data_IF_783015522743
#
_entry.id   IF_783015522743
#
_cell.length_a   1.000
_cell.length_b   1.000
_cell.length_c   1.000
_cell.angle_alpha   90.00
_cell.angle_beta   90.00
_cell.angle_gamma   90.00
#
_symmetry.space_group_name_H-M   'P 1'
#
loop_
_entity.id
_entity.type
_entity.pdbx_description
1 polymer ?
#
# COMPACT_ATOMS: atom_id res chain seq x y z
N UNK A 1 -5.14 -16.72 -11.01
CA UNK A 1 -5.24 -15.90 -10.12
C UNK A 1 -5.29 -14.43 -10.25
N UNK A 2 -5.57 -13.30 -9.59
CA UNK A 2 -5.47 -11.97 -9.81
C UNK A 2 -4.22 -12.24 -8.91
N UNK A 3 -3.23 -11.85 -9.71
CA UNK A 3 -2.02 -11.33 -8.85
C UNK A 3 -1.04 -9.82 -9.12
N UNK A 4 -1.80 -8.99 -9.96
CA UNK A 4 -1.24 -7.78 -10.71
C UNK A 4 -2.67 -7.04 -10.98
N UNK A 5 -2.83 -5.49 -11.17
CA UNK A 5 -4.04 -4.76 -11.42
C UNK A 5 -4.24 -5.13 -12.93
N UNK A 6 -2.84 -5.05 -13.70
CA UNK A 6 -3.08 -6.01 -15.02
C UNK A 6 -3.23 -7.13 -15.47
N UNK A 7 -3.62 -7.97 -14.79
CA UNK A 7 -4.14 -8.95 -14.36
C UNK A 7 -5.80 -8.66 -14.37
N UNK A 8 -6.25 -7.90 -13.65
CA UNK A 8 -7.68 -7.14 -13.57
C UNK A 8 -8.62 -6.57 -14.94
N UNK A 9 -7.16 -5.69 -15.66
CA UNK A 9 -7.37 -5.10 -16.87
C UNK A 9 -7.48 -6.12 -17.76
N UNK A 10 -6.74 -6.73 -17.77
CA UNK A 10 -6.60 -8.31 -18.72
C UNK A 10 -8.27 -9.12 -19.33
N UNK A 11 -8.72 -9.00 -17.80
CA UNK A 11 -10.26 -9.73 -17.45
C UNK A 11 -11.20 -8.83 -17.21
N UNK A 12 -12.13 -8.57 -18.28
CA UNK A 12 -13.38 -7.87 -18.66
C UNK A 12 -14.10 -8.24 -17.55
N UNK A 13 -14.57 -10.12 -17.08
CA UNK A 13 -15.66 -10.42 -16.29
C UNK A 13 -15.34 -9.85 -14.70
N UNK A 14 -14.18 -9.49 -14.09
CA UNK A 14 -13.42 -9.43 -12.99
C UNK A 14 -13.86 -7.78 -12.33
N UNK A 15 -14.52 -7.65 -11.90
CA UNK A 15 -14.97 -6.30 -10.65
C UNK A 15 -14.35 -6.25 -9.44
N UNK A 16 -13.60 -5.06 -9.34
CA UNK A 16 -12.77 -4.83 -8.22
C UNK A 16 -13.27 -4.28 -7.43
N UNK A 17 -13.22 -4.01 -6.55
CA UNK A 17 -13.59 -3.03 -5.48
C UNK A 17 -12.45 -1.87 -4.63
N UNK A 18 -12.49 -0.42 -4.44
CA UNK A 18 -11.31 0.06 -3.37
C UNK A 18 -12.30 1.22 -2.87
N UNK A 19 -11.70 1.97 -1.99
CA UNK A 19 -12.40 3.01 -1.16
C UNK A 19 -11.95 3.96 -1.93
N UNK A 20 -13.29 5.13 -1.71
CA UNK A 20 -12.90 6.44 -2.18
C UNK A 20 -12.09 7.39 -1.59
N UNK A 21 -11.24 7.24 -3.05
CA UNK A 21 -9.90 8.58 -2.61
C UNK A 21 -9.01 7.44 -2.43
N UNK A 22 -9.16 6.36 -2.27
CA UNK A 22 -7.64 5.45 -2.19
C UNK A 22 -6.90 5.55 -3.83
N UNK A 23 -5.88 5.51 -2.91
CA UNK A 23 -4.24 5.54 -3.99
C UNK A 23 -4.46 4.23 -5.10
N UNK A 24 -5.14 3.17 -5.03
CA UNK A 24 -5.14 1.99 -5.63
C UNK A 24 -6.29 2.35 -6.84
N UNK A 25 -7.40 3.51 -6.78
CA UNK A 25 -7.54 3.33 -7.85
C UNK A 25 -6.63 4.69 -8.93
N UNK A 26 -6.10 5.25 -8.58
CA UNK A 26 -5.07 5.65 -9.64
C UNK A 26 -4.21 4.72 -9.98
N UNK A 27 -4.23 4.04 -9.60
CA UNK A 27 -2.94 2.46 -9.84
C UNK A 27 -3.86 1.66 -10.94
N UNK A 28 -5.07 1.22 -10.45
CA UNK A 28 -5.12 0.78 -11.41
C UNK A 28 -5.86 1.07 -12.63
N UNK A 29 -6.05 2.47 -12.66
CA UNK A 29 -6.53 3.15 -13.71
C UNK A 29 -5.45 3.51 -15.01
N UNK A 30 -4.49 3.98 -14.36
CA UNK A 30 -3.00 3.94 -14.92
C UNK A 30 -2.46 3.06 -15.67
N UNK A 31 -2.62 1.73 -14.89
CA UNK A 31 -2.35 0.33 -15.83
C UNK A 31 -3.33 -0.22 -16.66
N UNK A 32 -4.80 0.23 -16.89
CA UNK A 32 -5.90 0.06 -17.86
C UNK A 32 -7.05 -0.68 -17.52
N UNK A 33 -7.17 -0.82 -15.91
CA UNK A 33 -8.26 -1.17 -15.74
C UNK A 33 -9.46 -0.59 -15.83
N UNK A 34 -10.08 -1.16 -16.40
CA UNK A 34 -11.93 0.01 -16.44
C UNK A 34 -12.53 0.82 -15.63
N UNK A 35 -12.83 2.10 -16.25
CA UNK A 35 -13.87 2.38 -14.68
C UNK A 35 -14.94 1.56 -14.33
N UNK A 36 -15.62 0.38 -15.36
CA UNK A 36 -16.32 0.11 -15.76
C UNK A 36 -16.35 -0.87 -14.69
N UNK A 37 -14.99 -1.35 -14.56
CA UNK A 37 -14.70 -2.51 -13.23
C UNK A 37 -14.57 -2.55 -12.07
N UNK A 38 -14.74 -0.72 -11.88
CA UNK A 38 -14.04 -0.24 -10.19
C UNK A 38 -15.32 -0.12 -9.76
N UNK A 39 -15.62 -0.50 -8.82
CA UNK A 39 -16.19 -0.26 -7.64
C UNK A 39 -16.47 0.44 -6.21
N UNK A 40 -16.19 1.88 -6.02
CA UNK A 40 -16.03 2.23 -4.98
C UNK A 40 -16.71 2.52 -3.75
N UNK A 41 -16.60 1.91 -2.70
CA UNK A 41 -16.72 1.41 -1.10
C UNK A 41 -16.41 3.00 -0.34
N UNK A 42 -17.10 2.93 0.73
CA UNK A 42 -16.81 4.16 1.54
C UNK A 42 -16.21 4.12 2.63
N UNK A 43 -15.48 2.69 3.32
CA UNK A 43 -14.48 2.51 3.59
C UNK A 43 -14.18 0.39 3.75
N UNK A 44 -13.45 -0.20 4.50
CA UNK A 44 -12.61 -1.24 4.20
C UNK A 44 -13.70 -2.46 4.63
N UNK A 45 -14.69 -2.12 5.83
CA UNK A 45 -15.72 -3.13 5.74
C UNK A 45 -17.18 -3.39 4.79
N UNK A 46 -17.50 -1.83 4.34
CA UNK A 46 -18.23 -2.25 3.56
C UNK A 46 -17.42 -2.74 1.99
N UNK A 47 -16.60 -2.50 1.97
CA UNK A 47 -15.79 -3.50 0.60
C UNK A 47 -15.64 -4.78 0.80
N UNK A 48 -15.61 -5.26 2.24
CA UNK A 48 -15.51 -6.76 1.95
C UNK A 48 -16.97 -7.31 2.71
N UNK A 49 -17.63 -6.73 2.78
CA UNK A 49 -19.31 -6.95 2.93
C UNK A 49 -19.40 -7.21 1.18
N UNK A 50 -19.18 -6.26 0.40
CA UNK A 50 -19.19 -6.29 -0.79
C UNK A 50 -18.69 -7.70 -1.64
N UNK A 51 -17.10 -7.76 -1.53
CA UNK A 51 -17.07 -9.62 -1.32
C UNK A 51 -17.37 -10.46 -1.07
N UNK A 52 -18.46 -10.52 -0.11
CA UNK A 52 -19.11 -11.43 0.79
C UNK A 52 -20.34 -11.84 -0.10
N UNK A 53 -20.92 -10.64 -0.34
CA UNK A 53 -22.17 -10.23 -1.19
C UNK A 53 -22.36 -10.97 -2.66
N UNK A 54 -21.09 -10.92 -3.11
CA UNK A 54 -20.52 -11.12 -4.81
C UNK A 54 -20.36 -9.96 -5.60
N UNK A 55 -20.28 -9.12 -4.81
CA UNK A 55 -20.54 -7.63 -5.85
C UNK A 55 -19.41 -7.14 -6.45
N UNK A 56 -18.17 -7.78 -5.68
CA UNK A 56 -16.83 -7.47 -6.80
C UNK A 56 -16.06 -9.10 -6.04
N UNK A 57 -15.32 -8.85 -7.13
CA UNK A 57 -14.19 -10.70 -7.03
C UNK A 57 -12.99 -10.35 -6.07
N UNK A 58 -12.31 -9.27 -6.09
CA UNK A 58 -11.57 -8.61 -5.71
C UNK A 58 -11.70 -7.17 -4.48
N UNK A 59 -11.09 -7.49 -3.62
CA UNK A 59 -10.94 -5.75 -2.75
C UNK A 59 -9.16 -5.79 -3.04
N UNK A 60 -8.75 -3.83 -2.81
CA UNK A 60 -7.58 -3.97 -2.87
C UNK A 60 -7.35 -2.83 -1.39
N UNK A 61 -5.98 -3.06 -1.19
CA UNK A 61 -5.71 -2.51 0.28
C UNK A 61 -4.39 -2.36 0.59
N UNK A 62 -3.48 -1.65 1.45
CA UNK A 62 -2.15 -2.53 2.08
C UNK A 62 -2.42 -3.69 2.72
N UNK A 63 -1.00 -4.26 2.79
CA UNK A 63 -0.72 -5.23 3.01
C UNK A 63 -1.10 -5.74 4.50
N UNK A 64 -1.09 -4.96 5.28
CA UNK A 64 -1.34 -4.81 6.62
C UNK A 64 -2.72 -4.87 7.27
N UNK A 65 -3.37 -3.96 6.11
CA UNK A 65 -4.95 -3.41 6.20
C UNK A 65 -5.19 -5.10 5.69
N UNK A 66 -5.17 -5.45 4.74
CA UNK A 66 -5.89 -6.64 4.26
C UNK A 66 -5.82 -8.18 5.12
N UNK A 67 -4.40 -8.31 5.79
CA UNK A 67 -4.33 -8.95 6.54
C UNK A 67 -4.92 -8.65 8.32
N UNK A 68 -5.31 -8.09 8.49
CA UNK A 68 -5.94 -7.00 9.84
C UNK A 68 -7.89 -7.47 9.65
N UNK A 69 -7.76 -7.72 8.22
CA UNK A 69 -9.46 -7.77 7.59
C UNK A 69 -9.88 -9.18 7.80
N UNK A 70 -8.90 -10.16 7.36
CA UNK A 70 -8.82 -11.74 7.20
C UNK A 70 -8.45 -11.91 8.63
N UNK A 71 -8.10 -11.41 9.45
CA UNK A 71 -7.88 -11.95 10.45
C UNK A 71 -9.25 -11.80 11.04
N UNK A 72 -10.15 -10.70 11.06
CA UNK A 72 -11.24 -10.19 11.54
C UNK A 72 -12.50 -11.21 11.22
N UNK A 73 -12.48 -11.56 9.81
CA UNK A 73 -13.19 -12.09 9.21
C UNK A 73 -13.29 -13.80 9.71
N UNK A 74 -12.11 -14.22 10.25
CA UNK A 74 -11.75 -15.07 10.95
C UNK A 74 -12.32 -16.86 10.06
N UNK A 75 -11.91 -16.23 8.48
CA UNK A 75 -12.32 -17.32 7.43
C UNK A 75 -11.22 -17.81 6.51
N UNK A 76 -11.50 -18.84 6.09
CA UNK A 76 -9.94 -19.31 5.25
C UNK A 76 -10.61 -18.99 3.47
N UNK A 77 -11.89 -18.13 3.24
CA UNK A 77 -13.00 -18.14 2.18
C UNK A 77 -12.12 -17.63 1.17
N UNK A 78 -11.24 -16.32 2.01
CA UNK A 78 -10.85 -14.75 1.35
C UNK A 78 -8.88 -15.42 1.52
N UNK A 79 -8.53 -15.10 0.65
CA UNK A 79 -6.91 -15.25 0.26
C UNK A 79 -6.28 -13.70 0.36
N UNK A 80 -4.77 -13.07 0.41
CA UNK A 80 -4.25 -12.21 -0.21
C UNK A 80 -3.80 -12.87 -1.34
N UNK A 81 -3.86 -12.12 -2.32
CA UNK A 81 -3.44 -12.09 -3.50
C UNK A 81 -2.02 -12.17 -3.55
N UNK A 82 -1.18 -13.35 -3.22
CA UNK A 82 0.39 -13.11 -2.67
C UNK A 82 1.10 -14.39 -3.42
N UNK A 83 2.35 -14.42 -4.37
CA UNK A 83 2.45 -12.78 -4.33
C UNK A 83 1.74 -12.13 -5.17
N UNK A 84 1.71 -10.29 -4.92
CA UNK A 84 1.38 -9.76 -5.63
C UNK A 84 2.85 -8.79 -6.52
N UNK A 85 2.37 -8.84 -7.43
CA UNK A 85 2.74 -7.35 -8.58
C UNK A 85 2.56 -6.24 -8.51
N UNK A 86 3.77 -5.69 -8.23
CA UNK A 86 2.89 -3.79 -7.75
C UNK A 86 3.29 -3.34 -9.43
N UNK A 87 2.47 -2.48 -9.92
CA UNK A 87 2.33 -1.72 -11.08
C UNK A 87 3.35 -1.23 -11.22
N UNK A 88 3.49 -1.15 -12.58
CA UNK A 88 4.72 -0.36 -13.71
C UNK A 88 4.01 0.71 -14.01
N UNK A 89 4.38 2.34 -13.19
CA UNK A 89 3.67 3.20 -14.20
C UNK A 89 5.11 4.12 -14.85
N UNK A 90 5.04 4.41 -16.02
CA UNK A 90 6.12 5.49 -16.48
C UNK A 90 7.01 4.84 -16.24
N UNK A 91 7.57 3.38 -16.25
CA UNK A 91 8.84 2.74 -16.33
C UNK A 91 8.55 2.32 -14.61
N UNK A 92 8.50 2.70 -13.73
CA UNK A 92 8.98 2.51 -12.27
C UNK A 92 7.74 1.42 -11.97
N UNK A 93 8.06 0.27 -10.94
CA UNK A 93 7.11 -0.13 -9.84
C UNK A 93 7.04 0.63 -8.83
N UNK A 94 5.62 0.62 -8.80
CA UNK A 94 4.98 1.96 -7.84
C UNK A 94 5.14 1.23 -6.40
N UNK A 95 5.48 1.46 -5.36
CA UNK A 95 5.80 0.86 -4.13
C UNK A 95 5.61 2.29 -3.34
N UNK A 96 4.73 2.25 -2.24
CA UNK A 96 4.12 2.72 -1.01
C UNK A 96 5.03 2.86 0.00
N UNK A 97 5.37 4.07 0.07
CA UNK A 97 6.25 3.71 1.71
C UNK A 97 5.78 4.98 3.13
N UNK A 98 5.63 3.98 4.26
CA UNK A 98 5.23 5.11 5.22
C UNK A 98 6.83 6.09 5.60
N UNK A 99 6.35 7.09 6.07
CA UNK A 99 7.24 8.39 6.63
C UNK A 99 6.70 8.81 7.82
N UNK A 100 7.34 9.23 8.98
CA UNK A 100 6.57 10.67 9.58
C UNK A 100 7.04 11.76 9.03
N UNK A 101 5.86 12.53 9.21
CA UNK A 101 5.98 14.00 8.95
C UNK A 101 5.94 15.13 10.05
N UNK A 102 6.79 15.97 9.35
CA UNK A 102 7.16 16.93 10.76
C UNK A 102 7.37 18.49 9.67
N UNK A 103 6.73 19.56 10.82
CA UNK A 103 6.68 20.74 9.79
C UNK A 103 7.88 21.16 9.47
N UNK A 104 7.75 22.39 8.13
CA UNK A 104 8.90 22.44 7.49
C UNK A 104 10.01 23.17 8.55
N UNK A 105 9.05 24.16 9.45
CA UNK A 105 10.19 24.66 9.97
C UNK A 105 10.85 23.81 11.54
N UNK A 106 10.72 22.46 12.08
CA UNK A 106 11.22 21.37 12.45
C UNK A 106 11.91 20.67 12.21
N UNK A 107 13.08 21.55 11.63
CA UNK A 107 14.47 21.14 10.76
C UNK A 107 14.91 20.15 11.71
N UNK A 108 15.31 20.70 12.76
CA UNK A 108 16.22 20.06 13.90
C UNK A 108 15.41 18.59 14.46
N UNK A 109 14.64 18.76 14.76
CA UNK A 109 13.74 17.63 14.80
C UNK A 109 13.87 16.58 14.35
N UNK A 110 13.20 16.76 12.60
CA UNK A 110 13.59 16.02 11.55
C UNK A 110 14.78 14.81 11.58
N UNK A 111 15.95 15.90 11.14
CA UNK A 111 17.00 15.98 11.56
C UNK A 111 17.61 14.54 12.74
N UNK A 112 17.14 14.87 13.98
CA UNK A 112 17.47 14.10 14.94
C UNK A 112 16.76 13.14 15.24
N UNK A 113 15.73 13.20 14.49
CA UNK A 113 14.49 11.83 14.39
C UNK A 113 14.98 10.86 13.65
N UNK A 114 15.46 11.88 12.32
CA UNK A 114 16.29 10.69 11.37
C UNK A 114 18.19 10.13 11.27
N UNK A 115 18.29 10.74 12.16
CA UNK A 115 20.03 10.46 12.97
C UNK A 115 19.78 8.52 13.95
N UNK A 116 18.31 8.91 14.89
CA UNK A 116 18.12 7.80 15.94
C UNK A 116 17.10 6.25 14.54
N UNK A 117 16.53 6.93 13.59
CA UNK A 117 15.87 6.39 13.10
C UNK A 117 17.19 5.42 12.11
N UNK A 118 18.06 5.96 11.26
CA UNK A 118 19.47 5.01 10.59
C UNK A 118 20.01 4.42 11.70
N UNK A 119 20.31 4.64 12.81
CA UNK A 119 20.78 3.73 13.99
C UNK A 119 20.21 2.62 14.46
N UNK A 120 18.80 2.98 14.46
CA UNK A 120 17.79 1.76 14.46
C UNK A 120 17.52 0.92 13.62
N UNK A 121 17.73 1.00 12.21
CA UNK A 121 18.04 0.58 10.94
C UNK A 121 19.44 -0.26 11.01
N UNK A 122 20.76 0.85 11.08
CA UNK A 122 21.63 -0.31 11.51
C UNK A 122 21.95 -1.39 12.51
N UNK A 123 21.25 -1.39 13.48
CA UNK A 123 21.34 -2.13 14.47
C UNK A 123 20.16 -3.34 14.15
N UNK A 124 19.56 -3.50 13.05
CA UNK A 124 18.32 -4.73 12.45
C UNK A 124 16.66 -4.36 13.27
N UNK A 125 16.97 -3.26 14.45
CA UNK A 125 15.73 -3.04 15.35
C UNK A 125 14.78 -2.76 15.29
N UNK A 126 14.88 -1.92 13.22
CA UNK A 126 13.64 -1.65 12.78
C UNK A 126 12.52 -2.61 12.39
N UNK A 127 12.83 -4.09 12.25
CA UNK A 127 12.37 -5.35 11.80
C UNK A 127 11.36 -5.33 13.05
N UNK A 128 12.14 -5.70 14.48
CA UNK A 128 11.66 -6.06 15.39
C UNK A 128 10.62 -5.04 15.94
N UNK A 129 10.92 -3.28 15.97
CA UNK A 129 9.66 -2.76 16.08
C UNK A 129 8.71 -2.90 15.47
N UNK A 130 8.22 -3.29 14.26
CA UNK A 130 7.67 -3.04 13.17
C UNK A 130 6.71 -4.26 13.30
N UNK A 131 7.41 -5.11 13.32
CA UNK A 131 7.25 -6.79 12.49
C UNK A 131 6.38 -7.28 13.70
N UNK A 132 6.19 -6.42 14.99
CA UNK A 132 4.98 -7.00 15.99
C UNK A 132 3.14 -7.13 15.22
N UNK A 133 3.23 -5.84 13.95
CA UNK A 133 2.05 -5.50 13.78
C UNK A 133 1.81 -6.65 12.39
N UNK A 134 0.83 -6.74 12.36
CA UNK A 134 0.73 -8.19 10.73
C UNK A 134 0.68 -7.35 9.68
N UNK A 135 1.46 -7.75 8.68
CA UNK A 135 1.83 -7.26 7.39
C UNK A 135 3.12 -6.59 7.08
N UNK A 136 3.76 -6.47 8.51
CA UNK A 136 5.45 -5.49 8.79
C UNK A 136 6.32 -6.84 8.73
N UNK A 137 6.08 -7.89 7.36
CA UNK A 137 7.79 -7.94 7.01
C UNK A 137 8.77 -7.62 6.66
N UNK A 138 10.05 -8.45 6.46
CA UNK A 138 11.12 -8.10 6.08
C UNK A 138 11.11 -7.45 4.78
N UNK A 139 10.05 -7.79 3.69
CA UNK A 139 9.16 -6.91 2.61
C UNK A 139 9.08 -5.49 2.88
N UNK A 140 8.45 -5.22 4.05
CA UNK A 140 7.91 -4.05 4.59
C UNK A 140 8.89 -3.02 4.26
N UNK A 141 10.21 -3.42 5.04
CA UNK A 141 11.52 -2.59 4.63
C UNK A 141 11.68 -1.60 3.52
N UNK A 142 12.10 -0.37 4.10
CA UNK A 142 12.47 0.57 2.72
C UNK A 142 13.81 0.56 1.96
N UNK A 143 14.58 -0.31 3.02
CA UNK A 143 16.00 -0.83 2.14
C UNK A 143 16.80 0.76 2.19
N UNK A 144 17.28 1.09 0.84
CA UNK A 144 17.93 1.91 0.58
C UNK A 144 17.29 3.82 -0.01
N UNK A 145 15.74 3.24 0.50
CA UNK A 145 15.19 4.75 -0.69
C UNK A 145 15.28 5.61 0.52
N UNK A 146 15.25 6.65 0.29
CA UNK A 146 15.07 8.09 1.05
C UNK A 146 14.04 8.89 0.29
N UNK A 147 13.27 9.26 1.37
CA UNK A 147 12.03 10.34 1.05
C UNK A 147 12.34 11.35 -0.08
N UNK A 148 14.30 12.21 -0.09
CA UNK A 148 14.40 12.89 -1.25
C UNK A 148 14.00 12.37 -2.31
N UNK A 149 14.40 11.12 -2.79
CA UNK A 149 14.51 10.63 -4.11
C UNK A 149 12.98 10.30 -4.97
N UNK A 150 12.13 10.36 -3.44
CA UNK A 150 10.55 9.76 -3.87
C UNK A 150 10.22 11.14 -3.80
N UNK A 151 10.01 11.95 -3.49
CA UNK A 151 9.62 13.62 -3.42
C UNK A 151 10.63 14.65 -3.60
N UNK A 152 11.33 14.81 -4.41
CA UNK A 152 12.20 15.86 -4.74
C UNK A 152 11.57 17.17 -4.44
N UNK A 153 10.33 17.43 -4.73
CA UNK A 153 9.85 18.33 -4.79
C UNK A 153 9.77 19.04 -3.60
N UNK A 154 9.12 18.12 -2.92
CA UNK A 154 8.85 17.98 -1.47
C UNK A 154 10.17 19.03 -0.21
N UNK A 155 11.58 18.05 -1.15
CA UNK A 155 12.78 18.80 -0.65
C UNK A 155 13.40 19.58 -1.20
N UNK A 156 12.67 20.40 -2.24
CA UNK A 156 13.56 21.59 -2.74
C UNK A 156 14.08 22.94 -2.19
N UNK A 157 12.36 23.05 -1.18
CA UNK A 157 12.30 24.62 -0.65
C UNK A 157 12.71 24.39 1.16
N UNK A 158 13.01 23.10 1.05
CA UNK A 158 13.71 22.50 2.73
C UNK A 158 15.31 23.25 2.97
N UNK A 159 15.55 23.88 3.53
CA UNK A 159 16.90 24.38 3.18
C UNK A 159 18.13 23.47 3.73
#
# INVERSE_FOLDING_TARGET
GLHSYEDIAANPDVTVGTGAGYLENDYMTAVGVSEDQIVNFPDDPSGFAGLQAGQIDAWTGTRPTLLQMLEDAGTADYVLADPFEQPVIDGQSVVNYGAAAFRYEDEALRQAFNEQLEAIKAEGMLIDLIGQFPGFDEGALPGDVRAEDLCPDAYADIP
#
